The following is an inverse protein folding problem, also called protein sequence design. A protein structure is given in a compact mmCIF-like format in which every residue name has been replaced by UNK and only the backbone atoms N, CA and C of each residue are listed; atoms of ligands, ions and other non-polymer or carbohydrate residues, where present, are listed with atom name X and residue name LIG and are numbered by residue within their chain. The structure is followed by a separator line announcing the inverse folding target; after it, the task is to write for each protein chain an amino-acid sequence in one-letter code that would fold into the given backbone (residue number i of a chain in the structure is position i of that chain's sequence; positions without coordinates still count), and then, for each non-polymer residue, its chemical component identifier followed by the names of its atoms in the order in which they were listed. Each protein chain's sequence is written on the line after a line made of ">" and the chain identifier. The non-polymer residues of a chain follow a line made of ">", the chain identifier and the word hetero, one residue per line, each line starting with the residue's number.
data_IF_583705399532
#
_entry.id   IF_583705399532
#
_cell.length_a   1.000
_cell.length_b   1.000
_cell.length_c   1.000
_cell.angle_alpha   90.00
_cell.angle_beta   90.00
_cell.angle_gamma   90.00
#
_symmetry.space_group_name_H-M   'P 1'
#
loop_
_entity.id
_entity.type
_entity.pdbx_description
1 polymer ?
#
# COMPACT_ATOMS: atom_id res chain seq x y z
N UNK A 1 10.98 -12.48 -9.53
CA UNK A 1 11.18 -11.03 -9.63
C UNK A 1 12.77 -11.56 -8.57
N UNK A 2 13.61 -10.60 -9.14
CA UNK A 2 15.00 -10.69 -8.69
C UNK A 2 15.33 -10.51 -7.17
N UNK A 3 14.36 -9.74 -6.55
CA UNK A 3 14.39 -9.51 -5.28
C UNK A 3 13.90 -10.34 -4.25
N UNK A 4 12.97 -11.23 -4.24
CA UNK A 4 12.49 -12.26 -3.89
C UNK A 4 13.51 -13.63 -3.74
N UNK A 5 14.19 -13.64 -5.05
CA UNK A 5 15.48 -14.50 -4.77
C UNK A 5 16.95 -14.19 -3.45
N UNK A 6 16.47 -12.96 -3.49
CA UNK A 6 17.57 -12.95 -2.00
C UNK A 6 16.75 -11.96 -0.37
N UNK A 7 15.52 -11.97 -0.39
CA UNK A 7 14.65 -12.03 0.57
C UNK A 7 14.05 -12.43 0.69
N UNK A 8 13.13 -12.45 2.17
CA UNK A 8 11.46 -13.10 1.63
C UNK A 8 11.27 -11.46 1.77
N UNK A 9 10.27 -11.20 0.68
CA UNK A 9 9.15 -10.64 0.02
C UNK A 9 8.07 -10.78 0.23
N UNK A 10 7.29 -10.12 0.88
CA UNK A 10 5.73 -9.81 0.75
C UNK A 10 5.17 -8.49 0.03
N UNK A 11 4.47 -8.61 -0.55
CA UNK A 11 3.82 -7.66 -1.40
C UNK A 11 2.49 -7.67 -0.73
N UNK A 12 2.24 -6.21 -0.53
CA UNK A 12 0.24 -6.07 0.06
C UNK A 12 0.10 -5.35 -1.15
N UNK A 13 -1.10 -5.78 -1.74
CA UNK A 13 -2.45 -4.93 -2.51
C UNK A 13 -2.78 -3.93 -2.27
N UNK A 14 -2.52 -2.66 -2.55
CA UNK A 14 -3.24 -1.28 -2.38
C UNK A 14 -4.61 -1.16 -2.88
N UNK A 15 -5.17 -0.16 -2.76
CA UNK A 15 -7.10 0.38 -3.80
C UNK A 15 -6.21 0.65 -5.30
N UNK A 16 -4.92 1.03 -5.32
CA UNK A 16 -4.35 1.52 -6.93
C UNK A 16 -4.42 0.40 -7.29
N UNK A 17 -3.77 -0.80 -7.07
CA UNK A 17 -3.52 -2.00 -7.93
C UNK A 17 -4.57 -2.50 -8.06
N UNK A 18 -5.62 -2.70 -6.98
CA UNK A 18 -6.99 -2.89 -6.95
C UNK A 18 -7.86 -2.51 -8.26
N UNK A 19 -7.76 -1.41 -8.15
CA UNK A 19 -8.03 -0.71 -9.48
C UNK A 19 -8.00 -0.56 -10.56
N UNK A 20 -6.71 -1.00 -10.75
CA UNK A 20 -5.99 -1.00 -12.18
C UNK A 20 -6.31 -2.44 -12.55
N UNK A 21 -6.09 -3.70 -11.38
CA UNK A 21 -6.51 -5.29 -11.58
C UNK A 21 -8.18 -4.89 -12.11
N UNK A 22 -9.47 -4.23 -11.91
CA UNK A 22 -10.93 -3.87 -11.90
C UNK A 22 -10.92 -3.88 -12.54
N UNK A 23 -9.91 -2.40 -13.64
CA UNK A 23 -10.35 -2.21 -14.69
C UNK A 23 -10.07 -2.94 -15.71
N UNK A 24 -8.95 -3.61 -15.81
CA UNK A 24 -8.36 -4.58 -17.08
C UNK A 24 -9.22 -5.54 -16.83
N UNK A 25 -10.13 -6.46 -16.05
CA UNK A 25 -11.02 -7.37 -16.11
C UNK A 25 -12.26 -6.60 -16.38
N UNK A 26 -12.78 -5.53 -16.71
CA UNK A 26 -13.92 -5.25 -17.05
C UNK A 26 -14.99 -5.29 -15.38
N UNK A 27 -14.25 -4.97 -14.49
CA UNK A 27 -15.17 -4.78 -13.39
C UNK A 27 -15.52 -3.39 -13.18
N UNK A 28 -14.48 -2.42 -13.71
CA UNK A 28 -14.25 -0.92 -13.09
C UNK A 28 -14.18 -0.12 -14.74
N UNK A 29 -15.18 0.73 -14.79
CA UNK A 29 -14.47 1.45 -16.12
C UNK A 29 -13.05 2.01 -16.42
N UNK A 30 -12.28 1.99 -17.65
CA UNK A 30 -10.78 2.03 -17.76
C UNK A 30 -10.95 3.82 -17.17
N UNK A 31 -12.16 4.58 -18.03
CA UNK A 31 -11.75 5.90 -17.46
C UNK A 31 -11.69 6.08 -16.17
N UNK A 32 -12.43 5.71 -15.21
CA UNK A 32 -12.22 5.79 -13.26
C UNK A 32 -10.79 5.37 -13.17
N UNK A 33 -10.12 4.24 -13.62
CA UNK A 33 -8.88 4.05 -12.70
C UNK A 33 -8.03 4.73 -13.76
N UNK A 34 -8.11 5.57 -14.83
CA UNK A 34 -7.08 6.48 -15.77
C UNK A 34 -7.39 7.76 -14.48
N UNK A 35 -8.34 8.00 -14.00
CA UNK A 35 -8.80 9.52 -13.04
C UNK A 35 -7.31 9.24 -12.00
N UNK A 36 -7.61 8.24 -11.78
CA UNK A 36 -6.58 7.97 -10.30
C UNK A 36 -5.36 7.51 -10.63
N UNK A 37 -5.18 8.09 -11.19
CA UNK A 37 -3.28 7.98 -11.64
C UNK A 37 -2.96 6.66 -12.69
N UNK A 38 -4.16 5.66 -13.31
CA UNK A 38 -3.71 5.07 -14.43
C UNK A 38 -3.27 5.55 -15.33
N UNK A 39 -3.23 6.79 -16.08
CA UNK A 39 -2.72 7.34 -17.39
C UNK A 39 -1.19 7.42 -16.84
N UNK A 40 -0.45 7.99 -15.82
CA UNK A 40 0.81 8.30 -15.76
C UNK A 40 1.34 5.89 -15.64
N UNK A 41 0.84 5.58 -14.61
CA UNK A 41 1.06 4.38 -14.88
C UNK A 41 1.24 3.91 -16.43
N UNK A 42 -0.04 3.51 -17.61
CA UNK A 42 0.68 3.25 -18.58
C UNK A 42 1.70 3.88 -19.57
N UNK A 43 2.11 5.24 -19.34
CA UNK A 43 2.99 6.14 -20.18
C UNK A 43 4.02 5.16 -19.80
N UNK A 44 3.70 4.77 -18.19
CA UNK A 44 5.38 4.18 -17.84
C UNK A 44 5.63 2.65 -18.33
N UNK A 45 4.60 2.08 -18.88
CA UNK A 45 4.99 0.94 -19.49
C UNK A 45 5.56 1.02 -21.09
N UNK A 46 5.00 1.95 -21.59
CA UNK A 46 5.12 2.32 -23.12
C UNK A 46 4.70 3.86 -23.07
N UNK A 47 5.14 4.28 -24.63
CA UNK A 47 5.12 5.47 -25.34
C UNK A 47 3.49 5.50 -25.78
N UNK A 48 2.98 4.38 -26.12
CA UNK A 48 1.42 4.07 -26.87
C UNK A 48 0.15 4.65 -25.05
N UNK A 49 0.60 4.22 -24.15
CA UNK A 49 -0.12 4.13 -23.00
C UNK A 49 -1.13 3.28 -23.28
N UNK A 50 -1.07 2.22 -23.52
CA UNK A 50 -2.11 1.01 -23.39
C UNK A 50 -2.33 0.29 -22.69
N UNK A 51 -3.38 -0.46 -22.11
CA UNK A 51 -2.83 -1.58 -21.58
C UNK A 51 -2.54 -2.87 -21.86
N UNK A 52 -2.31 -2.99 -23.46
CA UNK A 52 -1.23 -4.21 -23.89
C UNK A 52 -0.34 -3.64 -23.38
N UNK A 53 0.33 -2.62 -23.21
CA UNK A 53 1.68 -2.55 -23.29
C UNK A 53 1.72 -3.21 -21.35
N UNK A 54 1.14 -3.43 -20.82
CA UNK A 54 1.80 -4.50 -19.77
C UNK A 54 2.01 -5.45 -20.36
N UNK A 55 3.00 -6.23 -19.33
CA UNK A 55 3.66 -7.33 -19.29
C UNK A 55 2.32 -7.92 -18.45
N UNK A 56 2.04 -9.19 -19.11
CA UNK A 56 1.39 -10.07 -17.94
C UNK A 56 1.92 -10.93 -16.62
N UNK A 57 2.99 -10.63 -16.96
CA UNK A 57 3.99 -11.41 -15.60
C UNK A 57 3.61 -9.69 -14.58
N UNK A 58 3.80 -9.13 -14.97
CA UNK A 58 3.20 -7.87 -13.71
C UNK A 58 2.30 -8.27 -13.29
N UNK A 59 0.81 -8.10 -13.95
CA UNK A 59 -0.52 -8.56 -13.80
C UNK A 59 -0.70 -9.21 -12.80
N UNK A 60 -0.24 -10.35 -13.10
CA UNK A 60 -0.08 -11.79 -12.11
C UNK A 60 0.74 -11.43 -11.25
N UNK A 61 1.71 -10.88 -10.99
CA UNK A 61 2.67 -9.93 -9.77
C UNK A 61 1.37 -9.52 -8.71
N UNK A 62 0.56 -8.38 -9.39
CA UNK A 62 -0.24 -8.28 -8.38
C UNK A 62 -1.31 -8.51 -8.41
N UNK A 63 -1.80 -9.66 -8.54
CA UNK A 63 -2.96 -10.43 -8.46
C UNK A 63 -2.31 -11.38 -6.97
N UNK A 64 -1.35 -12.11 -6.93
CA UNK A 64 -0.35 -12.13 -5.74
C UNK A 64 -0.35 -11.67 -4.74
N UNK A 65 -0.01 -10.27 -4.86
CA UNK A 65 -0.49 -9.39 -3.73
C UNK A 65 -0.94 -9.61 -2.64
N UNK A 66 -0.62 -9.98 -1.44
CA UNK A 66 -1.72 -10.23 -0.60
C UNK A 66 -2.32 -8.91 0.46
N UNK A 67 -3.53 -9.28 0.75
CA UNK A 67 -4.40 -7.93 1.88
C UNK A 67 -3.78 -7.59 2.75
N UNK A 68 -3.60 -8.68 3.65
CA UNK A 68 -2.54 -8.83 4.85
C UNK A 68 -1.66 -9.64 5.28
N UNK A 69 -0.40 -9.29 5.92
CA UNK A 69 0.52 -10.02 6.21
C UNK A 69 0.65 -9.99 7.61
N UNK A 70 0.49 -10.77 8.14
CA UNK A 70 0.88 -11.10 10.16
C UNK A 70 2.14 -11.78 10.62
N UNK A 71 2.84 -11.54 11.28
CA UNK A 71 4.29 -11.36 12.25
C UNK A 71 2.96 -12.21 13.74
N UNK A 72 4.07 -12.64 14.50
CA UNK A 72 3.93 -12.34 15.91
C UNK A 72 3.75 -11.18 17.06
N UNK A 73 4.41 -10.51 16.57
CA UNK A 73 3.67 -9.04 16.84
C UNK A 73 3.36 -7.96 16.05
N UNK A 74 3.31 -7.88 14.83
CA UNK A 74 2.56 -6.87 14.14
C UNK A 74 1.92 -7.42 12.62
N UNK A 75 1.02 -6.47 12.69
CA UNK A 75 0.01 -6.88 11.30
C UNK A 75 0.40 -5.69 10.02
N UNK A 76 0.50 -6.53 8.98
CA UNK A 76 0.72 -5.60 7.86
C UNK A 76 -0.33 -5.66 6.92
N UNK A 77 -1.13 -4.04 6.57
CA UNK A 77 -2.13 -3.78 5.35
C UNK A 77 -1.98 -2.51 4.67
N UNK A 78 -2.63 -2.36 3.65
CA UNK A 78 -2.74 -0.94 2.80
C UNK A 78 -3.34 0.34 3.55
N UNK A 79 -4.70 0.19 4.08
CA UNK A 79 -5.49 1.11 4.22
C UNK A 79 -5.63 1.43 5.92
N UNK A 80 -6.72 0.34 6.57
CA UNK A 80 -7.17 0.49 7.76
C UNK A 80 -7.90 -0.71 8.12
N UNK A 81 -8.48 -0.81 9.47
CA UNK A 81 -8.77 -2.11 9.65
C UNK A 81 -9.69 -2.22 10.91
N UNK A 82 -10.93 -2.74 11.50
CA UNK A 82 -12.01 -2.85 12.27
C UNK A 82 -11.16 -3.46 13.34
N UNK A 83 -11.30 -2.94 14.53
CA UNK A 83 -10.33 -3.75 16.06
C UNK A 83 -11.03 -4.89 16.68
N UNK A 84 -11.97 -5.12 16.02
CA UNK A 84 -12.52 -6.25 16.60
C UNK A 84 -12.96 -7.62 15.77
N UNK A 85 -12.31 -7.31 14.41
CA UNK A 85 -12.48 -8.20 13.39
C UNK A 85 -11.11 -8.99 13.45
N UNK A 86 -11.30 -10.61 13.17
CA UNK A 86 -9.78 -10.76 12.67
C UNK A 86 -9.55 -10.71 11.38
N UNK A 87 -8.10 -10.23 10.89
CA UNK A 87 -7.54 -9.81 9.83
C UNK A 87 -8.14 -10.59 8.68
N UNK A 88 -8.21 -11.73 8.30
CA UNK A 88 -8.82 -12.96 7.73
C UNK A 88 -10.33 -12.22 7.10
N UNK A 89 -10.98 -11.96 8.40
CA UNK A 89 -12.40 -11.72 8.23
C UNK A 89 -12.89 -10.26 7.80
N UNK A 90 -11.69 -9.58 7.91
CA UNK A 90 -11.60 -8.21 7.21
C UNK A 90 -12.32 -7.56 5.74
N UNK A 91 -12.57 -6.74 5.39
CA UNK A 91 -13.46 -6.65 4.61
C UNK A 91 -12.38 -5.85 3.41
N UNK A 92 -12.69 -5.95 2.11
CA UNK A 92 -11.20 -5.45 1.28
C UNK A 92 -11.39 -4.02 1.42
N UNK A 93 -12.91 -3.41 1.14
CA UNK A 93 -13.43 -1.81 1.61
C UNK A 93 -12.43 -1.67 3.06
N UNK A 94 -12.45 -2.33 3.71
CA UNK A 94 -11.71 -1.75 4.96
C UNK A 94 -10.17 -1.74 4.67
N UNK A 95 -9.63 -2.74 4.39
CA UNK A 95 -8.40 -2.89 3.90
C UNK A 95 -7.64 -2.48 2.99
N UNK A 96 -7.88 -1.56 2.04
CA UNK A 96 -8.17 -1.42 1.46
C UNK A 96 -8.37 0.46 0.63
N UNK A 97 -9.85 0.54 1.50
CA UNK A 97 -10.30 1.98 0.42
C UNK A 97 -10.51 3.11 2.29
N UNK A 98 -10.50 2.45 3.13
CA UNK A 98 -11.23 3.13 4.19
C UNK A 98 -9.52 3.73 4.51
N UNK A 99 -9.87 5.61 4.56
CA UNK A 99 -8.93 5.98 5.37
C UNK A 99 -8.99 6.46 6.76
N UNK A 100 -7.65 7.19 7.25
CA UNK A 100 -7.57 7.38 8.37
C UNK A 100 -8.19 8.51 8.94
N UNK A 101 -8.51 9.54 7.68
CA UNK A 101 -9.10 10.85 8.08
C UNK A 101 -10.38 10.55 8.03
N UNK A 102 -11.07 9.29 7.69
CA UNK A 102 -12.59 9.59 7.74
C UNK A 102 -12.97 8.82 9.37
N UNK A 103 -11.78 7.46 8.87
CA UNK A 103 -12.07 6.34 10.99
C UNK A 103 -10.66 6.64 11.32
N UNK A 104 -9.95 6.38 12.67
CA UNK A 104 -8.88 6.43 13.13
C UNK A 104 -9.44 5.23 13.86
N UNK A 105 -8.76 4.29 13.68
CA UNK A 105 -9.00 2.88 14.05
C UNK A 105 -8.55 2.74 15.90
N UNK A 106 -8.94 2.14 16.38
CA UNK A 106 -8.55 1.41 17.96
C UNK A 106 -7.55 0.65 18.06
N UNK A 107 -6.86 0.60 19.15
CA UNK A 107 -6.30 -1.07 18.79
C UNK A 107 -6.81 -2.11 18.77
N UNK A 108 -6.24 -3.22 17.44
CA UNK A 108 -6.73 -4.22 17.33
C UNK A 108 -6.68 -4.85 18.30
N UNK A 109 -7.92 -6.08 18.11
CA UNK A 109 -8.42 -7.25 19.42
C UNK A 109 -6.88 -8.57 19.61
N UNK A 110 -6.18 -8.35 18.57
CA UNK A 110 -5.00 -9.51 18.34
C UNK A 110 -3.78 -8.97 18.96
N UNK A 111 -4.10 -7.64 19.63
CA UNK A 111 -3.34 -6.86 20.44
C UNK A 111 -1.17 -6.46 19.45
N UNK A 112 -1.55 -7.11 18.52
CA UNK A 112 -0.53 -6.40 17.22
C UNK A 112 -0.15 -5.11 17.05
N UNK A 113 1.15 -4.56 16.78
CA UNK A 113 1.07 -2.87 15.93
C UNK A 113 0.96 -3.32 14.57
N UNK A 114 -0.02 -2.62 14.47
CA UNK A 114 -0.37 -2.30 12.62
C UNK A 114 0.05 -1.51 11.90
N UNK A 115 0.61 -1.88 10.61
CA UNK A 115 1.44 -0.99 9.99
C UNK A 115 0.84 -0.75 8.70
N UNK A 116 0.71 0.38 8.30
CA UNK A 116 -0.22 0.73 7.24
C UNK A 116 0.63 1.61 6.29
N UNK A 117 -0.36 2.38 5.75
CA UNK A 117 -0.25 3.12 4.33
C UNK A 117 -1.49 4.10 4.08
N UNK A 118 -1.95 4.18 2.82
CA UNK A 118 -2.86 4.48 2.37
C UNK A 118 -3.16 6.02 2.57
N UNK A 119 -3.41 6.69 3.57
CA UNK A 119 -3.39 7.80 4.14
C UNK A 119 -2.17 8.76 4.08
N UNK A 120 -1.75 9.53 3.74
CA UNK A 120 -0.63 10.47 3.36
C UNK A 120 -0.88 11.40 4.74
N UNK A 121 0.15 11.16 5.26
CA UNK A 121 1.38 11.66 6.21
C UNK A 121 2.08 13.10 5.56
N UNK A 122 0.85 14.25 5.43
CA UNK A 122 1.91 15.29 4.64
C UNK A 122 2.68 16.30 5.71
N UNK A 123 2.99 15.99 6.97
CA UNK A 123 4.32 16.48 7.38
C UNK A 123 5.64 15.38 7.11
N UNK A 124 5.87 14.63 6.34
CA UNK A 124 6.47 13.78 5.54
C UNK A 124 7.01 12.83 7.07
N UNK A 125 6.90 12.93 8.18
CA UNK A 125 6.70 11.93 9.35
C UNK A 125 6.17 10.47 9.79
N UNK A 126 6.29 9.64 9.82
CA UNK A 126 5.81 8.72 10.26
C UNK A 126 4.62 9.01 11.69
N UNK A 127 3.30 8.42 11.55
CA UNK A 127 2.34 8.35 12.39
C UNK A 127 2.55 7.35 13.50
N UNK A 128 2.84 7.18 14.37
CA UNK A 128 3.16 6.46 15.30
C UNK A 128 1.67 7.00 16.50
N UNK A 129 0.99 5.69 16.52
CA UNK A 129 0.31 5.55 18.05
C UNK A 129 0.44 4.56 19.03
N UNK A 130 1.05 4.15 18.88
CA UNK A 130 1.71 2.70 19.40
C UNK A 130 1.43 1.49 19.36
N UNK A 131 -0.14 1.24 18.96
CA UNK A 131 -0.59 0.11 18.31
C UNK A 131 -0.89 -0.02 17.35
N UNK A 132 -0.74 1.38 16.16
CA UNK A 132 -0.81 1.88 14.67
C UNK A 132 0.61 2.24 14.43
N UNK A 133 1.20 2.45 13.13
CA UNK A 133 2.33 2.89 12.47
C UNK A 133 2.05 3.50 11.08
N UNK A 134 1.61 4.37 10.67
CA UNK A 134 1.45 4.68 9.35
C UNK A 134 2.79 5.05 8.37
N UNK A 135 2.72 4.44 7.99
CA UNK A 135 4.37 4.91 7.01
C UNK A 135 4.13 5.87 5.47
N UNK A 136 2.98 6.00 5.26
CA UNK A 136 3.09 6.91 4.05
C UNK A 136 3.07 7.96 4.06
N UNK A 137 4.09 8.40 3.79
CA UNK A 137 4.82 9.86 4.51
C UNK A 137 4.66 10.93 2.96
N UNK A 138 4.27 10.52 1.89
CA UNK A 138 3.36 11.47 1.29
C UNK A 138 4.46 12.31 0.03
N UNK A 139 5.47 10.70 -0.58
CA UNK A 139 6.42 10.83 -1.32
C UNK A 139 6.08 11.46 -2.49
N UNK A 140 4.41 11.17 -3.20
CA UNK A 140 3.90 11.64 -4.92
C UNK A 140 4.09 13.19 -4.15
N UNK A 141 3.32 13.69 -3.26
CA UNK A 141 3.27 14.98 -2.89
C UNK A 141 4.39 15.70 -2.55
N UNK A 142 5.50 15.52 -2.76
CA UNK A 142 6.60 15.86 -2.27
C UNK A 142 7.39 16.42 -1.05
N UNK A 143 7.07 15.03 -0.20
CA UNK A 143 7.65 14.54 1.22
C UNK A 143 8.98 13.35 0.41
N UNK A 144 8.50 12.10 1.39
CA UNK A 144 9.38 11.44 1.67
C UNK A 144 8.23 9.90 1.21
N UNK A 145 9.44 8.97 0.49
CA UNK A 145 9.17 7.55 0.86
C UNK A 145 10.15 6.96 2.18
N UNK A 146 9.29 6.29 3.09
CA UNK A 146 9.92 5.73 3.93
C UNK A 146 9.95 4.21 4.60
N UNK A 147 11.00 3.68 4.84
CA UNK A 147 11.42 2.40 5.27
C UNK A 147 11.60 2.69 6.80
N UNK A 148 10.52 1.38 7.37
CA UNK A 148 10.98 1.25 9.03
C UNK A 148 11.24 -0.30 8.76
N UNK A 149 12.36 -0.42 10.22
CA UNK A 149 12.79 -1.86 10.77
C UNK A 149 11.75 -1.68 11.68
N UNK A 150 10.52 -2.37 11.92
CA UNK A 150 10.01 -2.81 12.88
C UNK A 150 10.39 -3.12 14.00
N UNK A 151 11.21 -4.22 14.31
CA UNK A 151 12.13 -4.24 15.14
C UNK A 151 13.19 -3.63 16.01
N UNK A 152 13.49 -2.59 15.41
CA UNK A 152 14.39 -1.83 15.86
C UNK A 152 13.96 -0.28 15.93
N UNK A 153 12.54 -0.12 15.26
CA UNK A 153 12.20 1.00 15.39
C UNK A 153 12.71 2.00 14.15
N UNK A 154 13.81 1.64 13.52
CA UNK A 154 14.94 2.76 12.69
C UNK A 154 13.54 2.61 11.55
N UNK A 155 14.15 4.18 10.86
CA UNK A 155 13.11 4.73 10.09
C UNK A 155 14.36 5.34 9.18
N UNK A 156 13.93 5.09 7.76
CA UNK A 156 14.70 5.67 6.55
C UNK A 156 13.85 6.56 5.49
N UNK A 157 14.56 7.66 5.28
CA UNK A 157 13.62 8.47 4.62
C UNK A 157 14.68 8.97 3.39
N UNK A 158 13.92 9.06 2.09
CA UNK A 158 14.28 9.55 0.59
C UNK A 158 12.92 10.37 0.06
N UNK A 159 13.90 11.55 -0.21
CA UNK A 159 12.82 12.32 -1.39
C UNK A 159 12.87 11.57 -2.38
N UNK A 160 12.20 12.38 -3.41
CA UNK A 160 12.20 12.06 -4.96
C UNK A 160 13.56 11.99 -5.61
N UNK A 161 14.38 12.76 -5.04
CA UNK A 161 15.71 12.76 -6.19
C UNK A 161 16.83 11.87 -5.27
N UNK A 162 16.50 11.31 -4.03
CA UNK A 162 17.14 9.97 -3.84
C UNK A 162 18.00 10.82 -2.17
N UNK A 163 17.38 12.04 -1.81
CA UNK A 163 18.66 12.73 -0.92
C UNK A 163 17.35 12.17 0.38
N UNK A 164 19.02 11.85 1.56
CA UNK A 164 18.26 11.37 3.01
C UNK A 164 17.86 12.13 3.56
N UNK A 165 16.77 12.21 4.51
CA UNK A 165 16.97 12.79 5.09
C UNK A 165 17.49 12.16 7.06
#
# INVERSE_FOLDING_TARGET
>A
MALGTKCQLVCLKGNHEAAMLAALDGAMPLESWLMIGGLQTLYSYGPVGSPDDIPADHIEFLRECRLVHETDTHAFLHGNYDPKVPFDEQTTATLMWLSMRDHLPSPHVSGKTVVVGHTPQRSGDVLDLGYLQCIDTACVYGAYLTGLDVTTGKIWQVDRTGQRR
#
